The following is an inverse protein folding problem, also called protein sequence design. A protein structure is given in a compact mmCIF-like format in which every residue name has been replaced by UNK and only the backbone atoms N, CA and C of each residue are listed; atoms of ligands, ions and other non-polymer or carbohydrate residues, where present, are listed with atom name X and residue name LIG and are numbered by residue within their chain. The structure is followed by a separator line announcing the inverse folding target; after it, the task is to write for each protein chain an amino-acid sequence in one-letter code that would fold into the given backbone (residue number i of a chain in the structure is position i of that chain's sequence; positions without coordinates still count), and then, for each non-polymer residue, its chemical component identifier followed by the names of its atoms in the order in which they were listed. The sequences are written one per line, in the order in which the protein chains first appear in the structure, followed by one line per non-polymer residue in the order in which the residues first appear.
data_IF_124000282073
#
_entry.id   IF_124000282073
#
_cell.length_a   1.000
_cell.length_b   1.000
_cell.length_c   1.000
_cell.angle_alpha   90.00
_cell.angle_beta   90.00
_cell.angle_gamma   90.00
#
_symmetry.space_group_name_H-M   'P 1'
#
loop_
_entity.id
_entity.type
_entity.pdbx_description
1 polymer ?
#
# COMPACT_ATOMS: atom_id res chain seq x y z
N UNK A 1 1.86 -21.28 21.51
CA UNK A 1 2.19 -21.90 19.85
C UNK A 1 3.05 -21.64 19.22
N UNK A 2 3.87 -22.10 19.30
CA UNK A 2 4.86 -21.11 17.87
C UNK A 2 4.45 -22.16 16.83
N UNK A 3 3.35 -21.20 15.77
CA UNK A 3 3.47 -20.99 14.76
C UNK A 3 4.78 -20.84 14.17
N UNK A 4 5.47 -22.04 13.51
CA UNK A 4 6.51 -22.02 12.35
C UNK A 4 6.12 -22.16 10.99
N UNK A 5 6.55 -21.26 10.06
CA UNK A 5 6.60 -21.32 8.62
C UNK A 5 7.53 -22.66 8.08
N UNK A 6 7.73 -23.90 8.35
CA UNK A 6 9.19 -24.62 7.90
C UNK A 6 9.07 -24.42 6.43
N UNK A 7 8.01 -24.52 5.46
CA UNK A 7 8.04 -24.55 4.65
C UNK A 7 9.20 -23.36 3.55
N UNK A 8 9.65 -22.20 4.49
CA UNK A 8 9.85 -20.97 3.67
C UNK A 8 11.19 -21.02 4.75
N UNK A 9 11.71 -22.26 5.45
CA UNK A 9 12.91 -21.91 6.15
C UNK A 9 12.98 -20.84 7.37
N UNK A 10 12.00 -20.14 7.81
CA UNK A 10 11.49 -19.14 8.49
C UNK A 10 11.07 -19.28 10.05
N UNK A 11 11.88 -19.03 11.33
CA UNK A 11 11.70 -19.68 12.27
C UNK A 11 10.28 -18.19 12.75
N UNK A 12 9.57 -18.67 14.08
CA UNK A 12 9.13 -17.78 14.97
C UNK A 12 9.24 -16.83 15.60
N UNK A 13 10.82 -16.49 15.19
CA UNK A 13 11.62 -15.27 15.30
C UNK A 13 11.93 -14.26 14.36
N UNK A 14 11.75 -14.63 13.27
CA UNK A 14 12.26 -13.81 11.82
C UNK A 14 10.88 -12.87 11.16
N UNK A 15 9.86 -12.92 11.59
CA UNK A 15 8.94 -12.47 10.73
C UNK A 15 8.03 -10.79 11.37
N UNK A 16 7.97 -10.21 10.14
CA UNK A 16 7.63 -8.69 10.76
C UNK A 16 6.98 -8.42 9.70
N UNK A 17 5.64 -8.13 10.30
CA UNK A 17 4.44 -7.16 9.52
C UNK A 17 4.78 -5.31 9.20
N UNK A 18 4.30 -5.21 8.24
CA UNK A 18 4.31 -3.69 7.87
C UNK A 18 3.43 -3.18 7.08
N UNK A 19 2.56 -2.24 7.85
CA UNK A 19 1.72 -1.10 7.05
C UNK A 19 2.11 -0.17 6.56
N UNK A 20 1.42 0.87 6.17
CA UNK A 20 2.01 2.97 6.15
C UNK A 20 0.20 3.17 5.82
N UNK A 21 0.57 4.25 6.21
CA UNK A 21 -0.54 5.34 5.68
C UNK A 21 -0.01 6.82 5.68
N UNK A 22 -0.54 7.55 5.47
CA UNK A 22 -0.53 9.26 4.66
C UNK A 22 -1.27 9.86 5.53
N UNK A 23 -0.71 10.97 5.80
CA UNK A 23 -1.83 11.77 6.97
C UNK A 23 -1.88 13.14 5.68
N UNK A 24 -3.17 13.26 5.70
CA UNK A 24 -3.19 14.97 5.13
C UNK A 24 -3.55 16.47 6.15
N UNK A 25 -4.33 15.42 7.38
CA UNK A 25 -4.38 17.03 8.34
C UNK A 25 -4.00 16.55 9.51
N UNK A 26 -3.46 17.12 10.52
CA UNK A 26 -2.73 17.55 11.99
C UNK A 26 -4.05 15.97 12.47
N UNK A 27 -3.01 15.03 13.19
CA UNK A 27 -3.96 14.20 14.12
C UNK A 27 -4.08 15.09 15.47
N UNK A 28 -5.57 14.50 15.83
CA UNK A 28 -5.71 15.74 17.36
C UNK A 28 -4.81 14.91 18.39
N UNK A 29 -5.07 15.81 19.41
CA UNK A 29 -3.81 14.98 20.48
C UNK A 29 -4.77 14.10 21.29
N UNK A 30 -5.84 14.12 21.56
CA UNK A 30 -6.82 12.60 21.67
C UNK A 30 -6.83 11.72 21.16
N UNK A 31 -6.00 11.85 20.10
CA UNK A 31 -6.13 10.70 18.86
C UNK A 31 -4.80 10.13 18.94
N UNK A 32 -3.73 10.72 19.31
CA UNK A 32 -2.16 10.77 19.78
C UNK A 32 -2.52 9.85 20.82
N UNK A 33 -2.78 10.21 22.01
CA UNK A 33 -3.46 9.51 23.41
C UNK A 33 -3.33 8.10 23.14
N UNK A 34 -4.43 8.25 22.33
CA UNK A 34 -5.41 7.02 22.04
C UNK A 34 -4.12 5.78 21.12
N UNK A 35 -3.20 6.70 20.08
CA UNK A 35 -2.31 5.80 19.44
C UNK A 35 -1.39 4.92 20.31
N UNK A 36 -0.86 6.13 21.13
CA UNK A 36 0.22 5.65 22.13
C UNK A 36 -0.47 4.66 23.42
N UNK A 37 -1.54 4.55 23.32
CA UNK A 37 -2.07 3.37 24.10
C UNK A 37 -2.18 2.13 23.72
N UNK A 38 -2.67 1.89 21.85
CA UNK A 38 -2.49 0.90 21.46
C UNK A 38 -1.38 0.75 21.04
N UNK A 39 0.12 1.23 21.41
CA UNK A 39 1.30 0.73 21.20
C UNK A 39 1.81 0.72 22.52
N UNK A 40 1.23 0.54 23.49
CA UNK A 40 1.48 0.09 24.65
C UNK A 40 0.90 -1.42 25.13
N UNK A 41 0.41 -1.58 23.90
CA UNK A 41 -0.57 -2.75 24.26
C UNK A 41 0.46 -3.79 23.98
N UNK A 42 1.76 -3.75 22.59
CA UNK A 42 2.42 -4.71 21.92
C UNK A 42 3.65 -4.53 22.75
N UNK A 43 4.52 -5.56 22.87
CA UNK A 43 5.80 -5.40 23.85
C UNK A 43 6.82 -4.44 22.84
N UNK A 44 6.94 -4.71 21.16
CA UNK A 44 7.77 -3.87 20.48
C UNK A 44 7.64 -3.42 19.28
N UNK A 45 6.55 -2.56 19.27
CA UNK A 45 6.10 -1.75 18.03
C UNK A 45 6.81 -0.56 17.63
N UNK A 46 7.37 -1.01 16.60
CA UNK A 46 7.83 0.75 15.94
C UNK A 46 6.83 1.69 14.48
N UNK A 47 6.64 2.87 15.38
CA UNK A 47 6.20 3.57 14.71
C UNK A 47 7.14 5.13 14.06
N UNK A 48 7.10 4.94 12.44
CA UNK A 48 8.24 6.13 11.93
C UNK A 48 7.61 6.74 11.45
N UNK A 49 7.30 8.38 11.59
CA UNK A 49 7.07 9.21 10.96
C UNK A 49 7.91 10.41 9.90
N UNK A 50 7.46 10.02 8.74
CA UNK A 50 8.50 10.72 7.91
C UNK A 50 8.04 12.10 7.09
N UNK A 51 8.62 12.70 7.60
CA UNK A 51 7.68 14.76 7.09
C UNK A 51 7.83 14.51 5.64
N UNK A 52 6.65 14.82 4.79
CA UNK A 52 6.43 15.69 3.65
C UNK A 52 6.45 16.80 3.96
N UNK A 53 6.35 17.29 2.55
CA UNK A 53 6.47 18.97 2.15
C UNK A 53 7.21 18.91 1.06
N UNK A 54 8.23 20.57 1.23
CA UNK A 54 9.35 21.07 0.01
C UNK A 54 9.02 20.40 -1.40
N UNK A 55 10.34 20.11 -1.54
CA UNK A 55 10.49 19.43 -3.08
C UNK A 55 9.23 18.39 -2.81
N UNK A 56 8.47 17.76 -2.37
CA UNK A 56 7.75 16.82 -2.43
C UNK A 56 6.20 17.30 -2.84
N UNK A 57 6.30 18.62 -2.59
CA UNK A 57 4.71 19.43 -2.79
C UNK A 57 5.01 19.93 -4.06
N UNK A 58 5.95 20.35 -4.59
CA UNK A 58 6.76 20.41 -6.01
C UNK A 58 6.59 19.55 -7.09
N UNK A 59 6.00 18.37 -6.97
CA UNK A 59 6.46 17.37 -8.20
C UNK A 59 5.28 17.11 -8.30
N UNK A 60 4.42 17.24 -9.29
CA UNK A 60 2.91 16.16 -9.60
C UNK A 60 2.91 14.92 -9.35
N UNK A 61 1.37 14.70 -8.93
CA UNK A 61 1.32 13.47 -8.66
C UNK A 61 1.22 12.58 -9.58
N UNK A 62 1.44 12.66 -11.10
CA UNK A 62 1.50 12.57 -11.81
C UNK A 62 2.67 12.33 -12.64
N UNK A 63 3.92 12.80 -12.04
CA UNK A 63 5.18 13.15 -12.82
C UNK A 63 5.96 11.25 -12.95
N UNK A 64 5.86 11.03 -11.85
CA UNK A 64 5.81 9.22 -11.63
C UNK A 64 5.02 8.29 -11.35
N UNK A 65 5.56 7.05 -10.79
CA UNK A 65 4.48 6.09 -10.54
C UNK A 65 3.68 6.42 -8.95
N UNK A 66 5.26 6.76 -8.24
CA UNK A 66 4.19 6.62 -7.06
C UNK A 66 3.63 8.66 -6.79
N UNK A 67 2.33 8.49 -6.23
CA UNK A 67 1.41 9.46 -6.14
C UNK A 67 1.29 10.68 -5.25
N UNK A 68 1.82 10.18 -3.91
CA UNK A 68 1.77 11.14 -2.68
C UNK A 68 2.80 12.39 -2.57
N UNK A 69 1.91 13.45 -2.95
CA UNK A 69 3.04 14.86 -3.30
C UNK A 69 2.55 15.53 -2.16
N UNK A 70 2.22 16.95 -3.08
CA UNK A 70 0.99 17.83 -2.13
C UNK A 70 -0.14 17.41 -1.54
N UNK A 71 -0.15 17.88 -0.48
CA UNK A 71 -1.41 18.07 0.55
C UNK A 71 -1.01 16.72 1.73
N UNK A 72 -0.08 16.14 1.40
CA UNK A 72 0.47 15.15 2.42
C UNK A 72 1.41 15.90 3.60
N UNK A 73 1.19 15.56 4.55
CA UNK A 73 2.29 16.17 6.05
C UNK A 73 3.33 15.27 6.12
N UNK A 74 2.72 14.21 6.72
CA UNK A 74 3.83 12.56 6.57
C UNK A 74 3.11 11.75 6.22
N UNK A 75 4.10 10.41 6.11
CA UNK A 75 4.25 9.12 6.15
C UNK A 75 4.18 8.47 7.49
N UNK A 76 3.44 7.68 7.60
CA UNK A 76 3.34 7.10 9.14
C UNK A 76 3.31 5.38 8.93
N UNK A 77 4.37 4.64 9.11
CA UNK A 77 4.75 3.16 9.39
C UNK A 77 4.28 2.56 10.57
N UNK A 78 3.64 1.65 10.44
CA UNK A 78 3.56 0.91 11.45
C UNK A 78 4.27 -0.68 11.13
N UNK A 79 4.93 -1.11 12.07
CA UNK A 79 5.90 -2.06 12.43
C UNK A 79 6.02 -2.97 13.77
N UNK A 80 5.80 -4.30 13.39
CA UNK A 80 5.48 -5.10 14.65
C UNK A 80 6.54 -6.65 14.02
N UNK A 81 7.24 -6.94 15.31
CA UNK A 81 7.79 -8.28 15.43
C UNK A 81 6.36 -9.48 15.74
N UNK A 82 6.31 -10.66 14.61
CA UNK A 82 5.45 -11.91 15.25
C UNK A 82 4.12 -11.17 15.49
N UNK A 83 3.37 -10.34 15.46
CA UNK A 83 1.85 -10.24 15.89
C UNK A 83 1.46 -9.24 14.94
N UNK A 84 0.76 -10.31 14.03
CA UNK A 84 -0.17 -9.24 12.97
C UNK A 84 -1.77 -8.93 13.43
N UNK A 85 -1.95 -9.84 14.47
CA UNK A 85 -3.63 -9.02 14.53
C UNK A 85 -3.39 -7.81 15.46
N UNK A 86 -2.42 -7.73 16.16
CA UNK A 86 -1.93 -6.24 16.63
C UNK A 86 -1.81 -5.05 15.70
N UNK A 87 -1.06 -5.19 14.35
CA UNK A 87 -1.13 -4.32 13.30
C UNK A 87 -1.94 -4.20 12.54
N UNK A 88 -2.64 -5.09 12.22
CA UNK A 88 -4.36 -5.03 11.67
C UNK A 88 -5.58 -4.15 12.69
N UNK A 89 -5.34 -4.76 14.32
CA UNK A 89 -5.68 -3.41 15.03
C UNK A 89 -5.81 -2.21 14.44
N UNK A 90 -4.84 -1.82 15.02
CA UNK A 90 -3.95 -0.39 14.92
C UNK A 90 -4.30 0.29 13.46
N UNK A 91 -4.12 -0.48 12.32
CA UNK A 91 -4.28 -0.13 11.36
C UNK A 91 -5.94 0.33 10.71
N UNK A 92 -6.92 -0.81 11.62
CA UNK A 92 -8.25 -0.13 11.36
C UNK A 92 -8.73 1.02 12.24
N UNK A 93 -8.14 0.97 13.75
CA UNK A 93 -8.53 1.47 14.67
C UNK A 93 -7.95 3.37 13.86
N UNK A 94 -6.74 3.34 12.87
CA UNK A 94 -6.14 4.55 12.56
C UNK A 94 -6.90 4.91 10.82
N UNK A 95 -8.33 4.29 10.62
CA UNK A 95 -8.69 4.44 9.28
C UNK A 95 -9.81 5.93 9.32
N UNK A 96 -10.21 6.52 10.60
CA UNK A 96 -10.71 7.97 10.71
C UNK A 96 -9.87 9.03 10.18
N UNK A 97 -8.66 9.06 10.49
CA UNK A 97 -7.42 9.86 10.92
C UNK A 97 -6.50 9.96 9.83
N UNK A 98 -6.42 8.90 8.91
CA UNK A 98 -5.20 8.83 7.46
C UNK A 98 -5.88 9.46 6.27
N UNK A 99 -5.45 9.11 5.33
CA UNK A 99 -5.90 9.38 3.77
C UNK A 99 -7.02 8.87 3.80
N UNK A 100 -8.23 9.21 2.59
CA UNK A 100 -9.57 8.80 2.27
C UNK A 100 -9.36 8.89 0.92
N UNK A 101 -10.22 7.57 0.17
CA UNK A 101 -11.05 7.50 -0.74
C UNK A 101 -9.35 8.09 -2.02
N UNK A 102 -8.60 7.18 -1.93
CA UNK A 102 -8.28 6.15 -1.59
C UNK A 102 -7.71 6.27 0.03
N UNK A 103 -7.80 5.27 1.08
CA UNK A 103 -6.63 5.38 1.97
C UNK A 103 -5.48 4.77 1.65
N UNK A 104 -4.37 5.61 1.30
CA UNK A 104 -2.87 5.75 1.03
C UNK A 104 -2.03 4.54 1.25
N UNK A 105 -1.32 3.59 0.33
CA UNK A 105 0.18 2.72 1.14
C UNK A 105 1.16 3.27 -0.12
N UNK A 106 1.81 3.04 1.01
CA UNK A 106 3.27 3.03 -0.01
C UNK A 106 3.88 1.51 -0.59
N UNK A 107 4.09 1.15 -1.86
CA UNK A 107 4.03 -0.10 -2.31
C UNK A 107 5.80 -0.66 -2.22
N UNK A 108 6.45 0.29 -1.79
CA UNK A 108 7.73 -0.49 -1.28
C UNK A 108 7.84 -0.91 -0.01
N UNK A 109 6.64 -1.30 0.82
CA UNK A 109 6.19 -1.56 2.13
C UNK A 109 4.92 -2.32 1.73
N UNK A 110 5.52 -3.57 1.14
CA UNK A 110 3.88 -4.45 0.23
C UNK A 110 3.18 -5.02 1.17
N UNK A 111 1.74 -4.85 1.33
CA UNK A 111 1.13 -5.12 2.28
C UNK A 111 0.28 -5.83 1.44
N UNK A 112 0.24 -7.24 1.59
CA UNK A 112 -1.22 -8.62 0.98
C UNK A 112 -2.62 -8.11 1.59
N UNK A 113 -2.88 -7.99 3.30
CA UNK A 113 -3.82 -7.03 3.25
C UNK A 113 -4.69 -6.16 2.41
N UNK A 114 -4.44 -5.68 1.76
CA UNK A 114 -4.78 -4.64 0.69
C UNK A 114 -5.29 -5.45 -0.26
N UNK A 115 -5.16 -7.00 -0.62
CA UNK A 115 -6.08 -7.45 -1.70
C UNK A 115 -4.79 -8.31 -2.44
N UNK A 116 -5.07 -8.84 -2.79
CA UNK A 116 -4.12 -9.83 -4.20
C UNK A 116 -4.84 -9.30 -5.87
N UNK A 117 -4.19 -9.96 -6.64
CA UNK A 117 -4.51 -9.99 -8.01
C UNK A 117 -5.70 -9.83 -8.38
N UNK A 118 -6.67 -10.83 -7.71
CA UNK A 118 -8.17 -10.49 -7.96
C UNK A 118 -8.88 -9.16 -7.58
N UNK A 119 -8.24 -8.26 -6.56
CA UNK A 119 -8.28 -7.11 -5.87
C UNK A 119 -7.58 -5.94 -7.02
N UNK A 120 -7.09 -6.07 -7.73
CA UNK A 120 -5.81 -5.39 -8.26
C UNK A 120 -6.37 -3.87 -8.59
N UNK A 121 -7.42 -3.54 -8.66
CA UNK A 121 -8.06 -2.00 -8.73
C UNK A 121 -8.12 -1.78 -7.58
N UNK A 122 -8.32 -2.13 -5.95
CA UNK A 122 -8.56 -1.68 -4.89
C UNK A 122 -7.39 -1.45 -4.37
N UNK A 123 -6.19 -2.58 -4.33
CA UNK A 123 -4.88 -2.36 -3.81
C UNK A 123 -4.09 -1.03 -5.02
N UNK A 124 -4.36 -1.60 -6.12
CA UNK A 124 -3.45 -0.47 -7.18
C UNK A 124 -4.41 0.87 -6.92
N UNK A 125 -5.66 1.16 -6.81
CA UNK A 125 -5.32 2.69 -6.60
C UNK A 125 -4.88 3.01 -5.01
N UNK A 126 -5.36 2.16 -4.00
CA UNK A 126 -4.25 2.95 -2.74
C UNK A 126 -2.94 2.99 -2.61
N UNK A 127 -1.83 2.21 -3.96
CA UNK A 127 -0.59 2.42 -4.27
C UNK A 127 -0.33 3.45 -5.34
N UNK A 128 -1.31 3.78 -5.86
CA UNK A 128 -0.71 4.24 -7.20
C UNK A 128 -1.75 5.67 -7.82
N UNK A 129 -2.84 5.86 -6.95
CA UNK A 129 -4.25 6.74 -7.16
C UNK A 129 -4.28 6.51 -8.53
N UNK A 130 -4.16 7.51 -9.49
CA UNK A 130 -5.10 7.82 -11.11
C UNK A 130 -3.74 7.26 -11.54
N UNK A 131 -2.45 7.25 -11.19
CA UNK A 131 -1.10 6.44 -11.87
C UNK A 131 -1.49 5.06 -12.31
N UNK A 132 -2.22 4.38 -11.48
CA UNK A 132 -2.45 2.62 -11.79
C UNK A 132 -3.10 2.67 -13.59
N UNK A 133 -3.67 3.24 -13.86
CA UNK A 133 -4.14 2.77 -15.36
C UNK A 133 -3.31 3.27 -16.33
N UNK A 134 -2.19 4.18 -16.18
CA UNK A 134 -1.26 4.36 -16.49
C UNK A 134 -0.27 3.16 -17.07
N UNK A 135 -0.35 2.36 -15.06
CA UNK A 135 1.17 1.32 -15.39
C UNK A 135 0.26 0.51 -16.16
N UNK A 136 -1.07 -0.27 -16.23
CA UNK A 136 -1.35 -1.51 -16.66
C UNK A 136 -1.65 -1.14 -18.14
N UNK A 137 -1.53 0.02 -18.94
CA UNK A 137 -0.99 0.21 -20.16
C UNK A 137 0.53 -0.01 -20.39
N UNK A 138 1.16 0.58 -19.54
CA UNK A 138 2.87 0.53 -19.81
C UNK A 138 2.99 -1.40 -19.83
N UNK A 139 2.73 -1.94 -18.59
CA UNK A 139 2.73 -3.16 -18.49
C UNK A 139 2.16 -4.02 -19.60
N UNK A 140 1.37 -3.44 -19.98
CA UNK A 140 0.51 -4.85 -21.57
C UNK A 140 1.63 -4.03 -22.64
N UNK A 141 2.11 -3.14 -22.57
CA UNK A 141 3.20 -3.06 -23.90
C UNK A 141 4.33 -3.26 -23.63
N UNK A 142 5.26 -3.52 -22.40
CA UNK A 142 6.19 -4.09 -22.12
C UNK A 142 5.99 -5.31 -21.81
N UNK A 143 4.99 -6.41 -21.40
CA UNK A 143 5.42 -7.88 -20.81
C UNK A 143 3.68 -7.79 -21.12
N UNK A 144 2.97 -8.40 -22.79
CA UNK A 144 2.24 -8.80 -23.03
C UNK A 144 1.45 -10.18 -22.55
N UNK A 145 2.66 -10.91 -22.08
CA UNK A 145 2.08 -12.27 -21.76
C UNK A 145 2.07 -12.28 -20.24
N UNK A 146 2.30 -11.17 -19.28
CA UNK A 146 1.92 -11.28 -17.64
C UNK A 146 3.14 -11.96 -17.39
N UNK A 147 4.43 -12.14 -17.98
CA UNK A 147 5.90 -13.13 -17.33
C UNK A 147 5.97 -12.31 -15.95
N UNK A 148 6.03 -11.66 -15.96
CA UNK A 148 6.86 -10.85 -14.65
C UNK A 148 5.51 -10.39 -13.86
N UNK A 149 5.08 -11.88 -13.18
CA UNK A 149 3.78 -11.55 -12.14
C UNK A 149 4.19 -12.18 -10.70
N UNK A 150 3.44 -11.53 -10.17
CA UNK A 150 3.46 -11.98 -8.12
C UNK A 150 2.06 -11.58 -7.71
N UNK A 151 1.70 -11.74 -6.27
CA UNK A 151 0.54 -11.95 -6.21
C UNK A 151 0.26 -9.95 -5.94
N UNK A 152 0.58 -9.19 -6.05
CA UNK A 152 0.08 -7.96 -6.20
C UNK A 152 0.97 -7.29 -7.61
N UNK A 153 1.31 -7.91 -8.39
CA UNK A 153 1.61 -7.21 -9.81
C UNK A 153 0.79 -6.44 -10.76
N UNK A 154 1.33 -5.30 -10.99
CA UNK A 154 0.36 -4.44 -12.08
C UNK A 154 -0.56 -5.64 -13.16
N UNK A 155 -1.61 -5.71 -13.60
CA UNK A 155 -2.10 -6.31 -14.17
C UNK A 155 -2.46 -6.10 -15.31
N UNK A 156 -2.49 -6.95 -17.11
CA UNK A 156 -2.71 -6.35 -18.10
C UNK A 156 -4.05 -5.38 -18.15
N UNK A 157 -4.25 -4.36 -19.05
CA UNK A 157 -5.10 -3.75 -19.05
C UNK A 157 -6.15 -4.51 -19.56
N UNK A 158 -7.54 -4.29 -19.26
CA UNK A 158 -8.98 -5.03 -19.76
C UNK A 158 -9.08 -4.71 -21.32
N UNK A 159 -8.79 -5.74 -21.72
CA UNK A 159 -9.36 -5.89 -23.40
C UNK A 159 -10.53 -5.15 -23.43
N UNK A 160 -10.80 -4.17 -23.77
CA UNK A 160 -11.57 -3.51 -24.86
C UNK A 160 -12.38 -4.31 -25.86
N UNK A 161 -12.11 -5.32 -26.21
CA UNK A 161 -12.45 -6.26 -27.36
C UNK A 161 -13.63 -5.40 -28.08
N UNK A 162 -13.32 -4.32 -28.45
CA UNK A 162 -13.80 -3.74 -29.73
C UNK A 162 -13.71 -4.15 -31.04
N UNK A 163 -14.07 -5.64 -31.35
CA UNK A 163 -14.06 -6.29 -32.73
C UNK A 163 -13.58 -5.16 -33.59
N UNK A 164 -11.97 -4.48 -33.79
CA UNK A 164 -12.10 -4.63 -35.62
C UNK A 164 -11.90 -5.66 -36.08
N UNK A 165 -12.90 -5.72 -37.11
CA UNK A 165 -13.26 -6.79 -38.16
C UNK A 165 -12.16 -6.65 -38.90
N UNK A 166 -11.00 -7.41 -38.96
CA UNK A 166 -10.16 -6.63 -40.26
C UNK A 166 -11.01 -7.73 -41.45
N UNK A 167 -10.94 -6.58 -42.33
CA UNK A 167 -11.77 -7.30 -43.58
C UNK A 167 -10.26 -7.49 -44.36
N UNK A 168 -10.45 -8.80 -44.67
CA UNK A 168 -9.36 -9.18 -45.64
C UNK A 168 -10.01 -9.38 -47.04
N UNK A 169 -9.50 -7.77 -47.60
CA UNK A 169 -9.46 -8.33 -49.50
C UNK A 169 -8.45 -9.19 -50.19
#
# INVERSE_FOLDING_TARGET
MEESFPDLGLRSIDCTEATTDFIEHPIAEPVLEKLWSWCLEEEKPILIMDPYGGRMEEISESETPFPYREGILYNIQYFVKWHINWIRSIYENMTPYVSKNPRGAYVNYRDLDLGKNDEAAKWGQKYFKNNFERLKIVKGMVDPYNFFAYEQSIPLPSLNLSEGKREVE
#
